data_IF_889687246328
#
_entry.id   IF_889687246328
#
_cell.length_a   1.000
_cell.length_b   1.000
_cell.length_c   1.000
_cell.angle_alpha   90.00
_cell.angle_beta   90.00
_cell.angle_gamma   90.00
#
_symmetry.space_group_name_H-M   'P 1'
#
loop_
_entity.id
_entity.type
_entity.pdbx_description
1 polymer ?
#
# COMPACT_ATOMS: atom_id res chain seq x y z
N UNK A 1 9.59 21.20 -6.23
CA UNK A 1 9.97 19.85 -5.43
C UNK A 1 8.73 20.26 -4.13
N UNK A 2 8.46 18.63 -4.40
CA UNK A 2 7.57 18.13 -3.15
C UNK A 2 8.01 18.08 -1.36
N UNK A 3 7.83 18.31 -0.61
CA UNK A 3 8.20 18.31 1.16
C UNK A 3 7.88 17.07 1.42
N UNK A 4 9.20 16.69 1.10
CA UNK A 4 9.78 14.84 2.12
C UNK A 4 9.21 14.59 3.35
N UNK A 5 8.11 13.59 2.85
CA UNK A 5 7.18 13.68 4.50
C UNK A 5 8.03 13.21 5.71
N UNK A 6 8.88 13.12 5.82
CA UNK A 6 9.84 12.89 7.16
C UNK A 6 10.09 14.24 7.79
N UNK A 7 9.42 15.28 7.03
CA UNK A 7 9.41 16.64 7.60
C UNK A 7 8.28 16.96 8.40
N UNK A 8 6.77 15.97 7.95
CA UNK A 8 5.84 16.37 9.28
C UNK A 8 5.85 15.27 10.36
N UNK A 9 5.71 16.07 11.32
CA UNK A 9 6.03 15.45 12.66
C UNK A 9 5.72 14.03 13.00
N UNK A 10 3.97 13.98 12.12
CA UNK A 10 3.25 12.61 12.38
C UNK A 10 3.82 11.62 11.75
N UNK A 11 4.73 11.83 10.57
CA UNK A 11 5.16 11.35 9.42
C UNK A 11 6.37 10.40 9.78
N UNK A 12 7.37 10.77 10.98
CA UNK A 12 8.53 11.03 11.98
C UNK A 12 8.34 9.36 12.06
N UNK A 13 9.43 8.39 11.71
CA UNK A 13 9.60 7.34 12.41
C UNK A 13 10.40 7.24 13.59
N UNK A 14 9.83 7.07 15.17
CA UNK A 14 11.27 7.53 15.82
C UNK A 14 12.18 6.39 16.37
N UNK A 15 12.61 5.69 15.34
CA UNK A 15 13.07 4.46 15.08
C UNK A 15 14.28 4.27 14.34
N UNK A 16 15.49 4.10 14.66
CA UNK A 16 16.47 3.87 13.15
C UNK A 16 15.77 2.52 12.41
N UNK A 17 16.68 2.63 11.46
CA UNK A 17 16.28 1.80 10.40
C UNK A 17 16.42 0.68 10.79
N UNK A 18 17.39 -0.19 11.88
CA UNK A 18 17.44 -1.69 11.99
C UNK A 18 16.32 -1.93 12.87
N UNK A 19 15.58 -1.19 13.60
CA UNK A 19 14.77 -1.39 14.86
C UNK A 19 13.30 -1.55 14.05
N UNK A 20 13.11 -0.47 13.21
CA UNK A 20 12.42 -0.64 12.17
C UNK A 20 11.95 -1.54 11.50
N UNK A 21 13.22 -2.32 10.87
CA UNK A 21 12.92 -3.60 10.08
C UNK A 21 12.89 -4.46 11.34
N UNK A 22 13.28 -4.43 12.66
CA UNK A 22 13.14 -5.61 13.25
C UNK A 22 11.60 -5.68 14.40
N UNK A 23 11.10 -4.40 14.39
CA UNK A 23 9.74 -4.13 14.30
C UNK A 23 8.69 -4.73 13.57
N UNK A 24 9.04 -4.63 12.28
CA UNK A 24 8.36 -5.56 11.07
C UNK A 24 8.11 -6.60 11.03
N UNK A 25 9.43 -7.14 11.33
CA UNK A 25 9.89 -8.77 10.89
C UNK A 25 8.92 -9.49 12.67
N UNK A 26 8.99 -8.44 13.53
CA UNK A 26 7.98 -8.94 14.67
C UNK A 26 6.47 -9.18 14.27
N UNK A 27 5.84 -7.89 13.69
CA UNK A 27 4.66 -7.84 13.20
C UNK A 27 4.19 -8.80 12.19
N UNK A 28 5.40 -9.25 11.47
CA UNK A 28 4.99 -10.81 10.36
C UNK A 28 5.06 -12.34 11.23
N UNK A 29 5.90 -12.15 12.04
CA UNK A 29 5.59 -13.20 12.46
C UNK A 29 4.80 -13.31 13.58
N UNK A 30 4.39 -11.97 14.47
CA UNK A 30 2.82 -12.32 15.47
C UNK A 30 1.52 -12.66 14.62
N UNK A 31 1.84 -11.73 13.28
CA UNK A 31 0.67 -12.45 12.40
C UNK A 31 0.53 -13.68 11.54
N UNK A 32 1.75 -14.62 11.63
CA UNK A 32 2.10 -15.44 11.29
C UNK A 32 1.89 -15.70 9.74
N UNK A 33 2.89 -14.71 8.88
CA UNK A 33 3.33 -14.40 7.89
C UNK A 33 4.40 -15.24 7.39
N UNK A 34 3.89 -16.47 6.27
CA UNK A 34 5.29 -17.46 6.00
C UNK A 34 5.74 -17.27 5.17
N UNK A 35 7.25 -16.67 5.00
CA UNK A 35 8.33 -17.01 3.98
C UNK A 35 8.81 -18.35 3.72
N UNK A 36 9.10 -19.45 4.47
CA UNK A 36 10.01 -20.16 4.27
C UNK A 36 11.58 -20.05 3.94
N UNK A 37 11.80 -19.15 4.22
CA UNK A 37 12.97 -18.52 4.34
C UNK A 37 13.66 -18.83 2.35
N UNK A 38 12.37 -18.30 1.25
CA UNK A 38 12.70 -18.39 -0.19
C UNK A 38 12.51 -16.82 -0.18
N UNK A 39 12.52 -15.56 0.60
CA UNK A 39 13.02 -14.57 0.29
C UNK A 39 13.47 -13.67 1.10
N UNK A 40 13.79 -12.91 0.92
CA UNK A 40 14.61 -11.41 1.79
C UNK A 40 13.69 -10.17 1.12
N UNK A 41 13.96 -9.44 1.51
CA UNK A 41 13.66 -7.76 1.61
C UNK A 41 14.94 -6.90 1.51
N UNK A 42 15.46 -6.62 0.48
CA UNK A 42 16.42 -6.07 0.08
C UNK A 42 16.25 -4.72 -1.11
N UNK A 43 18.01 -4.05 -1.43
CA UNK A 43 17.56 -2.95 -2.01
C UNK A 43 17.89 -3.18 -3.80
N UNK A 44 17.50 -3.03 -4.70
CA UNK A 44 17.58 -3.24 -5.50
C UNK A 44 17.72 -1.68 -6.59
N UNK A 45 18.41 -1.68 -7.33
CA UNK A 45 19.41 -0.94 -8.19
C UNK A 45 18.70 -0.88 -9.35
N UNK A 46 17.78 0.51 -9.62
CA UNK A 46 17.17 0.63 -11.15
C UNK A 46 17.79 1.32 -11.80
N UNK A 47 18.23 1.04 -12.88
CA UNK A 47 19.07 1.89 -13.82
C UNK A 47 17.77 2.83 -14.07
N UNK A 48 18.00 4.33 -13.88
CA UNK A 48 17.26 5.45 -15.12
C UNK A 48 17.29 4.70 -16.11
N UNK A 49 16.62 5.55 -17.64
CA UNK A 49 16.44 5.33 -18.48
C UNK A 49 17.90 6.36 -18.93
N UNK A 50 18.34 5.89 -20.07
CA UNK A 50 19.77 6.49 -20.40
C UNK A 50 18.68 7.56 -21.36
N UNK A 51 19.07 8.95 -20.89
CA UNK A 51 18.63 9.57 -21.55
C UNK A 51 19.20 9.82 -22.87
N UNK A 52 18.30 9.53 -24.04
CA UNK A 52 18.38 10.07 -25.36
C UNK A 52 18.98 11.29 -25.63
N UNK A 53 19.98 11.96 -25.06
CA UNK A 53 20.72 13.14 -25.02
C UNK A 53 20.64 13.07 -26.78
N UNK A 54 19.90 14.35 -27.34
CA UNK A 54 20.16 14.92 -28.66
C UNK A 54 21.61 14.66 -28.80
N UNK A 55 21.59 14.74 -30.35
CA UNK A 55 23.44 14.89 -30.77
C UNK A 55 23.97 16.01 -30.18
N UNK A 56 23.41 17.25 -29.92
CA UNK A 56 23.89 18.33 -29.57
C UNK A 56 24.17 18.35 -28.38
N UNK A 57 23.57 17.25 -27.20
CA UNK A 57 23.92 17.53 -25.57
C UNK A 57 24.67 16.86 -25.42
N UNK A 58 25.44 15.74 -26.60
CA UNK A 58 26.99 14.89 -26.28
C UNK A 58 27.65 15.97 -26.23
N UNK A 59 27.86 16.82 -27.32
CA UNK A 59 29.73 17.43 -27.48
C UNK A 59 29.33 18.62 -26.59
N UNK A 60 28.44 19.28 -26.37
CA UNK A 60 28.26 20.33 -24.98
C UNK A 60 28.45 19.62 -23.87
N UNK A 61 28.36 18.29 -23.44
CA UNK A 61 29.26 17.63 -22.12
C UNK A 61 30.34 17.07 -22.03
N UNK A 62 31.18 16.84 -23.38
CA UNK A 62 32.69 16.71 -23.77
C UNK A 62 33.10 17.80 -23.20
N UNK A 63 32.87 19.24 -24.06
CA UNK A 63 33.19 19.93 -23.72
C UNK A 63 33.41 20.75 -22.77
N UNK A 64 32.86 20.56 -21.54
CA UNK A 64 32.78 20.92 -20.39
C UNK A 64 33.95 20.12 -18.79
N UNK A 65 34.53 19.34 -19.41
CA UNK A 65 35.39 18.48 -18.58
C UNK A 65 34.53 17.92 -17.39
N UNK A 66 33.48 17.56 -17.19
CA UNK A 66 32.74 17.05 -16.53
C UNK A 66 32.57 15.29 -16.33
N UNK A 67 33.65 15.34 -15.30
CA UNK A 67 33.74 13.96 -14.83
C UNK A 67 32.30 13.81 -14.15
N UNK A 68 31.92 12.29 -14.50
CA UNK A 68 30.81 11.87 -14.02
C UNK A 68 30.31 11.57 -12.86
N UNK A 69 29.84 12.44 -11.93
CA UNK A 69 29.67 12.50 -10.27
C UNK A 69 28.50 11.66 -10.86
N UNK A 70 28.32 10.37 -10.10
CA UNK A 70 27.31 9.65 -9.95
C UNK A 70 26.95 9.79 -8.60
N UNK A 71 25.97 10.57 -9.19
CA UNK A 71 24.53 10.68 -8.42
C UNK A 71 23.72 9.01 -8.09
N UNK A 72 24.09 8.74 -6.85
CA UNK A 72 23.80 7.46 -6.13
C UNK A 72 22.53 7.11 -6.93
N UNK A 73 22.17 6.37 -7.96
CA UNK A 73 21.24 5.87 -8.13
C UNK A 73 19.91 5.38 -7.06
N UNK A 74 18.85 5.92 -7.30
CA UNK A 74 17.77 5.78 -6.09
C UNK A 74 17.54 4.44 -6.19
N UNK A 75 17.65 3.55 -4.89
CA UNK A 75 17.66 2.04 -4.55
C UNK A 75 16.01 2.08 -4.14
N UNK A 76 15.32 1.28 -4.57
CA UNK A 76 14.24 0.51 -4.12
C UNK A 76 14.18 -0.49 -2.85
N UNK A 77 13.19 -0.72 -2.00
CA UNK A 77 13.44 -1.94 -1.53
C UNK A 77 12.62 -2.51 -2.33
N UNK A 78 13.09 -4.18 -2.49
CA UNK A 78 12.68 -5.54 -3.27
C UNK A 78 12.52 -6.53 -2.58
N UNK A 79 11.81 -7.42 -3.08
CA UNK A 79 12.03 -8.95 -2.58
C UNK A 79 13.14 -9.76 -3.29
N UNK A 80 13.89 -10.44 -2.82
CA UNK A 80 15.00 -11.37 -3.63
C UNK A 80 14.99 -12.80 -3.30
N UNK A 81 15.21 -13.37 -3.94
CA UNK A 81 15.17 -15.00 -3.93
C UNK A 81 16.42 -15.04 -3.17
N UNK A 82 16.35 -16.28 -2.05
CA UNK A 82 17.37 -16.60 -1.24
C UNK A 82 17.90 -17.56 -1.63
N UNK A 83 17.25 -18.51 -2.72
CA UNK A 83 17.96 -20.09 -3.14
C UNK A 83 17.11 -19.86 -4.47
N UNK A 84 17.23 -20.75 -5.26
CA UNK A 84 16.57 -21.42 -6.54
C UNK A 84 15.19 -21.58 -5.94
N UNK A 85 13.86 -20.90 -7.00
CA UNK A 85 12.63 -21.63 -6.19
C UNK A 85 11.95 -21.84 -7.78
N UNK A 86 11.24 -23.42 -7.50
CA UNK A 86 10.41 -23.83 -8.58
C UNK A 86 9.35 -23.26 -9.08
N UNK A 87 8.97 -22.76 -10.17
CA UNK A 87 7.64 -22.53 -10.52
C UNK A 87 6.76 -23.54 -9.86
N UNK A 88 5.19 -22.59 -9.47
CA UNK A 88 4.64 -23.19 -8.72
C UNK A 88 4.26 -22.73 -7.06
N UNK A 89 5.77 -22.32 -6.63
CA UNK A 89 5.87 -22.09 -5.32
C UNK A 89 5.37 -21.16 -4.55
N UNK A 90 4.43 -21.59 -3.61
CA UNK A 90 3.77 -20.16 -2.54
C UNK A 90 5.54 -19.37 -1.40
N UNK A 91 5.83 -18.41 -2.60
CA UNK A 91 7.05 -17.85 -1.93
C UNK A 91 6.92 -17.57 -0.25
N UNK A 92 5.28 -16.22 -0.56
CA UNK A 92 4.73 -15.58 0.83
C UNK A 92 3.22 -16.16 0.67
N UNK A 93 3.40 -17.09 2.29
CA UNK A 93 1.32 -16.62 2.53
C UNK A 93 1.52 -15.74 3.68
N UNK A 94 -0.20 -15.18 3.78
CA UNK A 94 0.03 -14.25 4.05
C UNK A 94 -1.66 -14.38 4.73
N UNK A 95 -1.98 -14.70 6.11
CA UNK A 95 -3.08 -14.43 6.60
C UNK A 95 -4.23 -13.12 6.65
N UNK A 96 -4.99 -13.12 7.09
CA UNK A 96 -5.86 -12.32 6.52
C UNK A 96 -5.89 -10.80 7.74
N UNK A 97 -5.55 -11.42 8.79
CA UNK A 97 -4.76 -10.87 10.38
C UNK A 97 -3.96 -9.79 9.94
N UNK A 98 -2.73 -10.38 9.11
CA UNK A 98 -1.63 -9.53 8.60
C UNK A 98 -1.81 -8.21 7.63
N UNK A 99 -2.99 -8.62 6.91
CA UNK A 99 -3.20 -7.60 5.56
C UNK A 99 -4.03 -6.36 6.85
N UNK A 100 -3.75 -5.07 6.10
CA UNK A 100 -4.52 -3.92 6.73
C UNK A 100 -5.11 -3.92 4.96
N UNK A 101 -6.64 -3.84 5.20
CA UNK A 101 -8.23 -3.09 4.63
C UNK A 101 -9.12 -2.26 5.12
N UNK A 102 -9.80 -1.93 4.10
CA UNK A 102 -11.00 -1.60 4.79
C UNK A 102 -11.74 -2.02 5.51
N UNK A 103 -11.98 -3.49 5.89
CA UNK A 103 -12.50 -4.36 6.88
C UNK A 103 -11.99 -4.36 8.49
N UNK A 104 -10.55 -3.71 8.30
CA UNK A 104 -9.78 -3.79 9.75
C UNK A 104 -10.23 -2.02 10.47
N UNK A 105 -10.70 -1.45 9.30
CA UNK A 105 -10.59 0.09 10.09
C UNK A 105 -12.65 -0.03 10.16
N UNK A 106 -13.33 -1.19 9.39
CA UNK A 106 -14.73 -1.00 9.89
C UNK A 106 -14.93 -2.15 11.20
N UNK A 107 -13.90 -2.73 11.30
CA UNK A 107 -13.61 -3.57 12.91
C UNK A 107 -13.36 -2.68 13.98
N UNK A 108 -12.60 -1.62 14.41
CA UNK A 108 -11.79 -1.13 14.73
C UNK A 108 -13.04 0.15 15.49
N UNK A 109 -14.06 -0.10 16.50
CA UNK A 109 -14.90 0.86 17.32
C UNK A 109 -13.86 2.07 17.43
N UNK A 110 -13.24 1.88 18.22
CA UNK A 110 -12.31 3.20 18.98
C UNK A 110 -12.25 4.64 17.27
N UNK A 111 -11.83 3.91 16.06
CA UNK A 111 -11.60 4.54 15.16
C UNK A 111 -13.12 4.98 14.76
N UNK A 112 -13.98 3.93 14.41
CA UNK A 112 -15.86 4.50 13.84
C UNK A 112 -16.11 5.33 14.97
N UNK A 113 -15.86 5.26 16.45
CA UNK A 113 -16.44 6.55 17.10
C UNK A 113 -16.27 7.95 17.11
N UNK A 114 -14.88 7.86 16.53
CA UNK A 114 -14.31 9.61 16.17
C UNK A 114 -15.37 10.04 15.36
N UNK A 115 -16.08 9.38 14.00
CA UNK A 115 -17.00 10.09 13.47
C UNK A 115 -18.66 10.51 13.92
N UNK A 116 -19.37 11.20 13.79
CA UNK A 116 -20.78 11.41 14.47
C UNK A 116 -21.52 10.30 13.48
N UNK A 117 -22.76 9.57 14.06
CA UNK A 117 -23.68 8.77 13.37
C UNK A 117 -23.57 8.87 11.72
N UNK A 118 -23.97 9.91 11.84
CA UNK A 118 -24.43 10.51 10.36
C UNK A 118 -23.71 10.39 9.76
N UNK A 119 -22.48 10.68 9.95
CA UNK A 119 -21.39 11.07 8.75
C UNK A 119 -21.04 9.56 8.37
N UNK A 120 -20.78 8.22 9.16
CA UNK A 120 -20.54 7.01 9.15
C UNK A 120 -21.42 6.41 8.52
N UNK A 121 -22.63 6.85 8.65
CA UNK A 121 -24.28 6.29 7.75
C UNK A 121 -24.16 6.79 6.09
N UNK A 122 -23.74 8.20 5.90
CA UNK A 122 -23.53 8.90 4.79
C UNK A 122 -22.08 8.54 4.17
N UNK A 123 -21.44 8.43 4.40
CA UNK A 123 -19.84 8.07 3.76
C UNK A 123 -19.24 6.98 3.59
N UNK A 124 -19.22 6.40 4.99
CA UNK A 124 -18.21 5.22 5.37
C UNK A 124 -19.05 3.57 5.53
N UNK A 125 -20.21 3.64 5.80
CA UNK A 125 -20.86 2.40 6.13
C UNK A 125 -22.00 2.38 4.56
N UNK A 126 -22.04 2.43 3.29
CA UNK A 126 -21.99 2.55 2.52
C UNK A 126 -21.76 1.22 1.66
N UNK A 127 -23.11 0.41 0.60
CA UNK A 127 -22.15 0.10 -0.68
C UNK A 127 -21.10 0.66 -1.30
N UNK A 128 -20.86 1.69 -1.46
CA UNK A 128 -19.95 2.59 -2.23
C UNK A 128 -18.79 2.46 -1.44
N UNK A 129 -18.82 2.33 0.02
CA UNK A 129 -17.37 1.98 1.06
C UNK A 129 -16.83 1.05 0.78
N UNK A 130 -17.69 -0.43 0.01
CA UNK A 130 -17.12 -1.73 -0.52
C UNK A 130 -17.09 -1.87 -1.65
N UNK A 131 -17.49 -0.83 -2.47
CA UNK A 131 -17.07 -0.81 -4.07
C UNK A 131 -16.43 -0.22 -4.64
N UNK A 132 -15.42 0.06 -5.45
CA UNK A 132 -14.74 0.93 -6.18
C UNK A 132 -14.97 2.20 -6.85
N UNK A 133 -16.49 2.89 -5.92
CA UNK A 133 -16.53 3.94 -6.29
C UNK A 133 -16.13 5.39 -6.01
N UNK A 134 -15.82 6.23 -6.71
CA UNK A 134 -15.19 7.00 -6.63
C UNK A 134 -15.76 8.40 -5.87
N UNK A 135 -14.68 9.10 -5.01
CA UNK A 135 -15.88 10.34 -4.04
C UNK A 135 -16.33 11.45 -4.00
N UNK A 136 -15.57 12.07 -5.83
CA UNK A 136 -16.54 12.78 -6.46
C UNK A 136 -16.21 12.05 -8.24
N UNK A 137 -16.81 12.48 -8.69
CA UNK A 137 -16.60 12.08 -10.21
C UNK A 137 -14.88 12.24 -10.97
N UNK A 138 -14.70 13.52 -10.73
CA UNK A 138 -12.89 13.78 -11.27
C UNK A 138 -12.01 13.01 -10.19
N UNK A 139 -12.55 12.44 -9.28
CA UNK A 139 -11.39 11.91 -7.98
C UNK A 139 -10.90 10.58 -8.37
N UNK A 140 -9.41 10.89 -8.13
CA UNK A 140 -8.84 9.42 -8.26
C UNK A 140 -9.32 8.48 -6.76
N UNK A 141 -9.16 9.15 -5.70
CA UNK A 141 -9.85 9.07 -4.05
C UNK A 141 -10.93 8.19 -4.35
N UNK A 142 -10.76 6.47 -3.99
CA UNK A 142 -12.41 5.68 -3.87
C UNK A 142 -12.90 5.49 -2.89
N UNK A 143 -13.50 5.57 -1.91
CA UNK A 143 -13.89 5.31 -0.76
C UNK A 143 -13.46 4.85 0.09
N UNK A 144 -13.22 3.17 -0.22
CA UNK A 144 -12.44 2.05 0.36
C UNK A 144 -10.97 3.01 0.54
N UNK A 145 -10.65 3.39 -0.35
CA UNK A 145 -9.25 3.74 -0.21
C UNK A 145 -9.12 5.39 0.95
N UNK A 146 -10.27 5.82 0.95
CA UNK A 146 -10.51 6.93 1.65
C UNK A 146 -10.73 6.58 3.44
N UNK A 147 -11.30 5.40 3.47
CA UNK A 147 -11.55 4.75 4.51
C UNK A 147 -10.76 4.30 5.24
N UNK A 148 -9.61 3.61 4.48
CA UNK A 148 -8.03 2.74 4.27
C UNK A 148 -7.34 4.14 4.88
N UNK A 149 -6.94 5.13 4.49
CA UNK A 149 -6.45 6.23 4.40
C UNK A 149 -6.71 6.86 6.10
N UNK A 150 -7.56 7.03 6.02
CA UNK A 150 -8.36 7.99 7.57
C UNK A 150 -7.97 6.60 8.67
N UNK A 151 -8.18 5.71 8.14
CA UNK A 151 -7.76 4.64 9.49
C UNK A 151 -6.06 4.45 9.67
N UNK A 152 -5.62 4.74 8.65
CA UNK A 152 -3.79 4.51 8.81
C UNK A 152 -3.12 6.15 9.36
N UNK A 153 -3.81 7.23 8.94
CA UNK A 153 -4.11 8.08 9.92
C UNK A 153 -4.33 8.29 11.26
N UNK A 154 -5.51 7.95 11.43
CA UNK A 154 -5.82 7.26 12.92
C UNK A 154 -4.90 6.34 13.61
N UNK A 155 -4.58 5.28 13.44
CA UNK A 155 -3.14 4.84 13.75
C UNK A 155 -2.09 5.44 13.82
N UNK A 156 -1.45 6.18 13.47
CA UNK A 156 -0.17 7.18 13.64
C UNK A 156 -0.25 7.88 14.72
N UNK A 157 -1.70 8.56 14.05
CA UNK A 157 -2.19 9.55 15.58
C UNK A 157 -1.94 9.61 17.14
N UNK A 158 -2.87 8.02 16.79
CA UNK A 158 -2.65 6.87 18.19
C UNK A 158 -1.06 6.52 18.75
N UNK A 159 -0.44 6.11 17.92
CA UNK A 159 0.75 6.05 18.23
C UNK A 159 1.31 7.41 18.87
N UNK A 160 1.56 8.80 18.23
CA UNK A 160 2.35 9.50 18.40
C UNK A 160 1.44 10.49 19.39
N UNK A 161 0.58 10.17 19.72
CA UNK A 161 -0.24 10.77 21.10
C UNK A 161 -0.80 10.39 22.10
N UNK A 162 -0.98 9.18 22.02
CA UNK A 162 -1.83 7.84 23.20
C UNK A 162 -0.58 6.95 23.17
N UNK A 163 0.61 6.94 23.15
CA UNK A 163 1.61 5.75 23.54
C UNK A 163 1.19 4.51 24.36
N UNK A 164 0.37 5.18 25.43
CA UNK A 164 -0.13 4.04 26.09
C UNK A 164 -1.28 3.19 25.88
N UNK A 165 -2.12 3.53 24.57
CA UNK A 165 -3.09 2.62 23.81
C UNK A 165 -2.96 1.27 23.10
N UNK A 166 -3.81 0.72 23.53
CA UNK A 166 -3.05 -0.74 23.28
C UNK A 166 -4.04 -0.74 21.64
N UNK A 167 -3.26 -1.42 20.40
CA UNK A 167 -3.93 -1.70 19.10
C UNK A 167 -2.71 -1.28 18.50
N UNK A 168 -1.41 -1.13 18.74
CA UNK A 168 -0.16 -0.58 17.61
C UNK A 168 0.66 -1.56 17.33
N UNK A 169 -0.23 -3.11 16.86
CA UNK A 169 0.46 -3.52 15.82
C UNK A 169 0.73 -3.55 14.82
N UNK A 170 -0.03 -3.21 13.78
CA UNK A 170 -0.73 -2.27 12.32
C UNK A 170 0.41 -1.63 11.78
N UNK A 171 0.47 -0.85 12.87
CA UNK A 171 1.38 0.45 13.24
C UNK A 171 2.86 0.52 12.98
N UNK A 172 3.26 -0.87 13.62
CA UNK A 172 4.59 -1.69 13.04
C UNK A 172 4.95 -1.39 11.33
N UNK A 173 3.96 -2.14 10.71
CA UNK A 173 4.48 -2.17 9.32
C UNK A 173 4.26 -0.66 8.73
N UNK A 174 2.89 -0.35 9.17
CA UNK A 174 2.93 1.15 8.81
C UNK A 174 4.12 2.23 8.84
N UNK A 175 5.22 2.08 9.68
CA UNK A 175 6.34 2.53 10.11
C UNK A 175 7.48 1.97 9.09
N UNK A 176 6.96 0.66 8.49
CA UNK A 176 8.67 0.32 8.20
C UNK A 176 7.87 0.91 6.23
N UNK A 177 6.44 1.28 6.15
CA UNK A 177 6.48 2.05 4.72
C UNK A 177 7.73 3.04 4.24
N UNK A 178 7.79 3.22 2.99
CA UNK A 178 8.51 4.45 2.42
C UNK A 178 8.07 5.68 2.93
N UNK A 179 8.58 6.60 3.66
CA UNK A 179 8.72 8.04 3.37
C UNK A 179 9.59 8.95 2.31
N UNK A 180 10.58 8.33 1.78
CA UNK A 180 11.18 8.65 0.80
C UNK A 180 11.61 8.07 -0.51
N UNK A 181 11.20 6.75 -0.47
CA UNK A 181 11.17 5.89 -1.62
C UNK A 181 9.96 6.18 -2.79
N UNK A 182 10.36 6.63 -4.36
CA UNK A 182 9.65 6.72 -4.85
C UNK A 182 9.11 8.52 -5.38
N UNK A 183 8.62 8.71 -6.61
CA UNK A 183 8.75 10.05 -7.10
C UNK A 183 7.07 9.83 -7.23
N UNK A 184 6.28 10.48 -5.93
CA UNK A 184 5.07 10.79 -5.59
C UNK A 184 4.37 12.36 -6.32
N UNK A 185 5.13 13.17 -6.77
CA UNK A 185 4.77 14.84 -6.84
C UNK A 185 3.65 14.87 -7.60
N UNK A 186 3.63 13.92 -9.19
CA UNK A 186 2.23 14.09 -9.51
C UNK A 186 1.33 13.40 -8.84
N UNK A 187 1.10 12.04 -7.91
CA UNK A 187 0.15 11.73 -7.46
C UNK A 187 -0.42 12.33 -6.18
N UNK A 188 0.38 12.91 -5.24
CA UNK A 188 0.17 13.90 -4.42
C UNK A 188 -0.26 15.18 -4.87
N UNK A 189 -0.12 15.54 -5.79
CA UNK A 189 -1.29 17.25 -6.24
C UNK A 189 -2.27 16.19 -6.56
N UNK A 190 -2.74 15.05 -6.92
CA UNK A 190 -3.89 15.12 -7.45
C UNK A 190 -4.65 14.55 -6.16
N UNK A 191 -4.42 13.85 -5.16
CA UNK A 191 -4.81 13.17 -4.02
C UNK A 191 -4.83 14.72 -2.76
N UNK A 192 -3.96 15.41 -2.98
CA UNK A 192 -4.40 16.98 -2.42
C UNK A 192 -5.32 17.82 -2.81
N UNK A 193 -5.79 17.81 -4.12
CA UNK A 193 -7.13 18.55 -4.77
C UNK A 193 -8.39 17.34 -4.07
N UNK A 194 -8.24 16.36 -4.57
CA UNK A 194 -9.41 15.99 -4.05
C UNK A 194 -9.80 16.01 -2.61
N UNK A 195 -8.89 15.70 -1.60
CA UNK A 195 -9.10 15.87 -0.13
C UNK A 195 -9.72 17.42 0.22
N UNK A 196 -9.14 18.15 -0.26
CA UNK A 196 -9.82 19.61 -0.50
C UNK A 196 -11.40 19.77 -0.68
N UNK A 197 -11.79 18.92 -1.91
CA UNK A 197 -12.95 18.95 -2.68
C UNK A 197 -14.42 18.20 -2.50
N UNK A 198 -13.69 16.92 -1.89
CA UNK A 198 -14.64 15.98 -1.75
C UNK A 198 -15.09 16.18 -0.27
N UNK A 199 -16.36 16.08 0.28
CA UNK A 199 -16.84 16.36 1.25
C UNK A 199 -16.71 14.94 2.27
N UNK A 200 -16.76 13.91 1.81
CA UNK A 200 -16.55 12.65 2.52
C UNK A 200 -14.52 13.03 3.32
N UNK A 201 -14.11 13.70 2.54
CA UNK A 201 -12.57 13.63 2.62
C UNK A 201 -12.50 14.88 3.69
N UNK A 202 -13.00 15.90 3.46
CA UNK A 202 -13.18 17.32 4.31
C UNK A 202 -13.76 16.65 6.13
N UNK A 203 -15.12 16.18 5.63
CA UNK A 203 -15.36 15.09 7.27
C UNK A 203 -14.91 14.50 7.67
N UNK A 204 -13.89 13.41 7.12
CA UNK A 204 -12.70 12.72 7.97
C UNK A 204 -11.62 13.25 8.16
N UNK A 205 -11.41 14.38 7.88
CA UNK A 205 -10.24 14.96 8.21
C UNK A 205 -10.42 16.18 9.51
N UNK A 206 -11.94 16.58 9.63
CA UNK A 206 -12.27 17.03 10.57
C UNK A 206 -12.82 16.44 12.24
N UNK A 207 -13.05 15.49 11.86
CA UNK A 207 -13.20 14.11 12.62
C UNK A 207 -11.93 14.19 12.89
N UNK A 208 -10.84 13.42 12.58
CA UNK A 208 -9.60 13.56 13.00
C UNK A 208 -9.16 14.54 13.63
N UNK A 209 -9.08 15.50 13.40
CA UNK A 209 -9.08 17.19 13.42
C UNK A 209 -9.38 17.44 15.05
N UNK A 210 -10.59 17.23 15.10
CA UNK A 210 -11.19 17.20 16.28
C UNK A 210 -10.72 16.16 17.65
N UNK A 211 -10.92 14.98 17.05
CA UNK A 211 -10.58 14.04 17.96
C UNK A 211 -9.07 13.86 18.91
N UNK A 212 -8.19 14.24 17.84
CA UNK A 212 -6.86 14.55 18.42
C UNK A 212 -6.48 15.93 18.93
N UNK A 213 -7.36 16.70 18.81
CA UNK A 213 -7.20 18.41 19.32
C UNK A 213 -6.14 18.92 18.72
N UNK A 214 -6.03 18.50 17.34
CA UNK A 214 -4.93 19.36 16.23
C UNK A 214 -5.79 20.08 14.99
N UNK A 215 -4.91 20.55 14.58
CA UNK A 215 -5.49 21.48 13.52
C UNK A 215 -5.06 20.31 11.77
N UNK A 216 -6.46 20.81 11.28
CA UNK A 216 -6.52 20.06 10.22
C UNK A 216 -5.42 20.24 9.08
N UNK A 217 -4.57 21.26 8.98
CA UNK A 217 -3.17 21.45 8.49
C UNK A 217 -2.22 20.20 8.73
N UNK A 218 -2.16 19.46 9.91
CA UNK A 218 -1.28 18.07 10.33
C UNK A 218 -1.95 17.10 9.91
N UNK A 219 -3.92 16.70 9.62
CA UNK A 219 -4.17 15.77 9.39
C UNK A 219 -3.49 15.34 7.98
N UNK A 220 -3.77 16.48 6.75
CA UNK A 220 -3.68 16.44 5.17
C UNK A 220 -2.15 15.72 4.86
N UNK A 221 -1.04 15.81 5.47
CA UNK A 221 0.12 15.32 5.24
C UNK A 221 -0.09 13.67 5.45
N UNK A 222 -0.62 13.13 6.18
CA UNK A 222 -1.14 12.22 6.78
C UNK A 222 -1.84 11.40 6.00
N UNK A 223 -3.06 11.95 5.40
CA UNK A 223 -3.96 11.29 4.49
C UNK A 223 -3.44 11.57 2.87
N UNK A 224 -2.26 12.36 2.63
CA UNK A 224 -1.83 12.58 1.20
C UNK A 224 -0.53 11.17 1.54
N UNK A 225 -0.03 10.94 2.24
CA UNK A 225 1.18 10.14 2.13
C UNK A 225 0.41 8.67 2.16
N UNK A 226 -0.72 8.43 2.91
CA UNK A 226 -1.55 7.21 3.20
C UNK A 226 -1.93 6.75 1.91
N UNK A 227 -2.71 8.17 1.18
CA UNK A 227 -2.84 7.76 -0.04
C UNK A 227 -2.20 7.23 -0.73
N UNK A 228 -0.84 7.71 -1.16
CA UNK A 228 0.22 7.53 -2.20
C UNK A 228 0.66 5.81 -1.43
N UNK A 229 0.71 5.64 -0.33
CA UNK A 229 1.04 4.06 0.09
C UNK A 229 0.41 3.20 -0.59
N UNK A 230 -0.85 3.54 -0.52
CA UNK A 230 -2.68 3.17 -0.49
C UNK A 230 -2.01 2.47 -2.04
N UNK A 231 -2.38 3.79 -2.81
CA UNK A 231 -2.17 3.31 -4.64
C UNK A 231 -0.95 2.65 -5.20
N UNK A 232 0.61 2.83 -4.32
CA UNK A 232 1.52 2.39 -4.75
C UNK A 232 1.96 0.65 -4.10
N UNK A 233 1.12 0.65 -3.20
CA UNK A 233 1.25 -0.77 -2.81
C UNK A 233 0.25 -1.83 -2.53
N UNK A 234 -0.87 -0.93 -2.96
CA UNK A 234 -1.89 -2.50 -2.57
C UNK A 234 -2.01 -3.45 -3.61
N UNK A 235 -2.62 -4.23 -2.83
CA UNK A 235 -2.99 -5.30 -3.57
C UNK A 235 -4.32 -5.76 -3.69
N UNK A 236 -5.09 -5.64 -4.97
CA UNK A 236 -6.38 -5.78 -5.22
C UNK A 236 -6.92 -7.30 -4.46
N UNK A 237 -7.77 -7.31 -4.29
CA UNK A 237 -8.24 -8.92 -3.92
C UNK A 237 -10.18 -8.67 -4.10
N UNK A 238 -10.18 -9.84 -5.32
CA UNK A 238 -11.28 -10.56 -5.40
C UNK A 238 -11.48 -11.14 -5.30
N UNK A 239 -11.20 -12.66 -4.49
CA UNK A 239 -11.96 -13.97 -4.17
C UNK A 239 -12.66 -13.55 -3.14
N UNK A 240 -13.44 -14.04 -3.24
CA UNK A 240 -14.50 -13.94 -2.65
C UNK A 240 -14.93 -14.42 -1.22
N UNK A 241 -15.04 -16.17 -0.80
CA UNK A 241 -14.29 -16.56 -0.20
C UNK A 241 -13.75 -15.59 1.12
N UNK A 242 -12.44 -14.99 0.55
CA UNK A 242 -11.43 -14.32 1.54
C UNK A 242 -11.78 -13.08 1.71
N UNK A 243 -12.86 -12.13 0.70
CA UNK A 243 -13.39 -11.05 1.20
C UNK A 243 -14.57 -11.24 2.16
N UNK A 244 -15.43 -12.51 1.85
CA UNK A 244 -16.32 -13.09 2.91
C UNK A 244 -16.03 -12.86 4.33
N UNK A 245 -14.71 -13.62 4.61
CA UNK A 245 -14.12 -13.54 5.58
C UNK A 245 -13.51 -12.24 6.18
N UNK A 246 -13.07 -11.77 5.66
CA UNK A 246 -12.83 -10.25 5.73
C UNK A 246 -13.57 -9.48 6.73
N UNK A 247 -14.82 -9.75 5.57
CA UNK A 247 -16.05 -8.73 6.19
C UNK A 247 -17.04 -9.35 6.87
N UNK A 248 -16.85 -10.21 7.48
CA UNK A 248 -17.78 -11.12 8.41
C UNK A 248 -18.61 -10.46 9.34
N UNK A 249 -17.81 -9.87 10.11
CA UNK A 249 -18.22 -9.04 11.02
C UNK A 249 -18.32 -7.41 11.47
N UNK A 250 -18.68 -6.90 10.12
CA UNK A 250 -18.77 -5.81 9.82
C UNK A 250 -20.45 -5.11 9.23
N UNK A 251 -20.68 -4.38 9.51
CA UNK A 251 -22.29 -3.36 8.67
C UNK A 251 -22.57 -3.63 7.34
N UNK A 252 -20.93 -4.10 6.89
CA UNK A 252 -21.47 -4.72 5.02
C UNK A 252 -21.24 -5.82 5.11
N UNK A 253 -21.42 -6.87 5.95
CA UNK A 253 -20.87 -8.33 5.33
C UNK A 253 -22.09 -9.10 4.71
N UNK A 254 -23.53 -8.72 4.42
CA UNK A 254 -24.18 -8.93 3.66
C UNK A 254 -24.21 -8.88 2.47
N UNK A 255 -23.66 -8.07 1.83
CA UNK A 255 -22.99 -7.40 0.84
C UNK A 255 -22.01 -8.50 -0.07
N UNK A 256 -21.40 -9.44 0.84
CA UNK A 256 -20.48 -10.38 0.32
C UNK A 256 -21.37 -11.59 0.35
N UNK A 257 -22.24 -11.71 1.02
CA UNK A 257 -22.98 -13.12 1.44
C UNK A 257 -23.79 -13.18 0.21
N UNK A 258 -24.36 -12.20 -0.07
CA UNK A 258 -25.84 -12.35 -1.11
C UNK A 258 -25.16 -12.50 -3.04
N UNK A 259 -24.18 -12.83 -2.91
CA UNK A 259 -23.42 -12.70 -3.71
C UNK A 259 -23.30 -14.34 -4.79
N UNK A 260 -24.68 -15.09 -4.09
CA UNK A 260 -24.02 -16.40 -3.75
C UNK A 260 -24.48 -17.36 -5.03
N UNK A 261 -24.37 -16.72 -6.26
CA UNK A 261 -24.76 -17.48 -7.52
C UNK A 261 -23.12 -17.67 -8.54
N UNK A 262 -22.65 -18.31 -8.44
CA UNK A 262 -21.69 -18.87 -9.48
C UNK A 262 -20.30 -18.63 -9.68
N UNK A 263 -19.92 -17.44 -8.96
CA UNK A 263 -18.47 -16.80 -9.47
C UNK A 263 -18.01 -16.74 -8.18
N UNK A 264 -16.48 -17.50 -7.96
CA UNK A 264 -15.72 -17.13 -6.97
C UNK A 264 -15.12 -16.33 -6.85
N UNK A 265 -15.16 -15.01 -7.63
CA UNK A 265 -14.78 -13.78 -8.02
C UNK A 265 -15.91 -12.63 -7.81
N UNK A 266 -15.26 -11.71 -7.35
CA UNK A 266 -15.84 -10.59 -7.21
C UNK A 266 -15.85 -9.09 -8.65
N UNK A 267 -16.75 -8.97 -9.08
CA UNK A 267 -16.93 -7.92 -9.98
C UNK A 267 -15.43 -6.48 -10.38
N UNK A 268 -15.86 -6.50 -9.10
CA UNK A 268 -14.45 -4.93 -8.61
C UNK A 268 -13.70 -5.70 -6.76
N UNK A 269 -11.80 -5.76 -7.14
CA UNK A 269 -11.42 -6.16 -6.52
C UNK A 269 -11.38 -4.56 -5.31
N UNK A 270 -11.08 -5.46 -4.08
CA UNK A 270 -10.59 -4.21 -2.75
C UNK A 270 -9.41 -4.30 -2.65
N UNK A 271 -8.74 -3.31 -2.34
CA UNK A 271 -7.44 -2.55 -1.95
C UNK A 271 -6.90 -3.52 -0.97
N UNK A 272 -6.62 -3.82 -0.66
CA UNK A 272 -5.33 -3.98 0.79
C UNK A 272 -4.34 -4.04 0.55
N UNK A 273 -3.62 -3.41 2.04
CA UNK A 273 -2.32 -3.56 1.62
C UNK A 273 -1.79 -5.04 2.61
N UNK A 274 -0.86 -5.58 1.71
CA UNK A 274 -0.52 -7.10 2.18
C UNK A 274 1.03 -7.00 2.22
N UNK A 275 1.40 -6.50 3.90
CA UNK A 275 3.24 -6.96 4.30
C UNK A 275 4.11 -8.15 3.37
N UNK A 276 5.30 -7.54 2.96
CA UNK A 276 6.10 -8.03 2.53
C UNK A 276 5.64 -8.46 0.90
N UNK A 277 3.79 -8.82 0.33
CA UNK A 277 3.92 -8.88 -1.22
C UNK A 277 3.85 -7.67 -1.97
N UNK A 278 4.33 -6.29 -1.04
CA UNK A 278 3.67 -5.31 -1.44
C UNK A 278 5.02 -4.54 -1.41
N UNK A 279 6.07 -5.72 -1.32
CA UNK A 279 7.67 -5.21 -1.28
C UNK A 279 7.83 -5.87 -2.67
N UNK A 280 6.84 -6.46 -4.05
CA UNK A 280 7.63 -7.15 -5.33
C UNK A 280 6.97 -5.90 -6.23
N UNK A 281 8.76 -5.54 -6.66
CA UNK A 281 8.32 -4.74 -7.44
C UNK A 281 7.83 -4.80 -9.03
N UNK A 282 7.52 -4.10 -9.84
CA UNK A 282 6.89 -3.73 -11.15
C UNK A 282 8.42 -4.23 -12.21
N UNK A 283 7.90 -5.02 -12.97
CA UNK A 283 7.94 -5.59 -14.15
C UNK A 283 7.26 -6.28 -15.33
N UNK A 284 7.54 -5.86 -16.66
CA UNK A 284 7.06 -6.46 -17.46
C UNK A 284 7.17 -8.34 -18.00
N UNK A 285 8.02 -8.34 -17.32
CA UNK A 285 8.67 -9.87 -17.32
C UNK A 285 8.23 -10.45 -16.20
N UNK A 286 6.94 -10.94 -15.86
CA UNK A 286 6.86 -11.06 -14.10
C UNK A 286 7.16 -12.56 -13.70
N UNK A 287 7.37 -12.36 -12.60
CA UNK A 287 8.41 -13.75 -12.14
C UNK A 287 7.20 -14.21 -11.20
N UNK A 288 6.06 -13.85 -10.04
CA UNK A 288 5.54 -13.97 -9.58
C UNK A 288 4.07 -13.77 -9.76
N UNK A 289 2.94 -13.92 -8.80
CA UNK A 289 1.66 -13.28 -8.69
C UNK A 289 1.45 -13.76 -7.47
N UNK A 290 0.00 -12.41 -6.92
CA UNK A 290 -1.03 -12.64 -6.13
C UNK A 290 -1.86 -13.86 -6.37
N UNK A 291 -2.02 -14.79 -5.34
CA UNK A 291 -3.06 -15.55 -5.65
C UNK A 291 -3.61 -16.22 -4.36
N UNK A 292 -5.27 -16.12 -4.41
CA UNK A 292 -5.71 -16.71 -3.07
C UNK A 292 -6.86 -17.99 -4.01
N UNK A 293 -5.97 -18.93 -2.63
CA UNK A 293 -6.07 -20.47 -2.84
C UNK A 293 -7.46 -20.96 -2.66
N UNK A 294 -7.94 -21.18 -3.46
CA UNK A 294 -9.97 -22.03 -2.97
C UNK A 294 -9.95 -22.46 -1.86
N UNK A 295 -8.74 -23.29 -1.46
CA UNK A 295 -8.82 -24.45 -0.55
C UNK A 295 -7.49 -24.39 -0.17
N UNK A 296 -7.75 -23.44 1.07
CA UNK A 296 -6.12 -23.25 2.34
C UNK A 296 -5.64 -24.39 2.93
N UNK A 297 -4.86 -24.75 3.01
CA UNK A 297 -3.94 -25.61 3.71
C UNK A 297 -4.63 -25.79 4.90
N UNK A 298 -5.35 -27.13 5.13
CA UNK A 298 -5.88 -27.32 6.35
C UNK A 298 -5.56 -27.12 7.85
N UNK A 299 -4.89 -26.57 7.89
CA UNK A 299 -4.40 -25.21 9.05
C UNK A 299 -4.28 -24.33 9.54
N UNK A 300 -4.85 -23.57 8.26
CA UNK A 300 -4.44 -21.92 7.89
C UNK A 300 -5.72 -21.83 7.46
N UNK A 301 -6.15 -20.59 7.97
CA UNK A 301 -7.23 -19.59 7.38
C UNK A 301 -7.02 -19.34 6.22
N UNK A 302 -8.12 -18.70 5.34
CA UNK A 302 -7.59 -18.38 3.68
C UNK A 302 -6.50 -17.49 3.97
N UNK A 303 -5.54 -17.34 2.72
CA UNK A 303 -4.32 -16.38 2.53
C UNK A 303 -4.10 -16.11 1.74
N UNK A 304 -3.80 -14.55 1.50
CA UNK A 304 -2.81 -13.94 0.35
C UNK A 304 -1.52 -14.91 0.12
N UNK A 305 -1.13 -14.96 -1.14
CA UNK A 305 -0.35 -16.15 -1.45
C UNK A 305 0.94 -15.13 -2.79
N UNK A 306 2.00 -14.68 -2.76
CA UNK A 306 2.68 -15.08 -3.86
C UNK A 306 3.79 -16.17 -4.30
N UNK A 307 3.20 -16.23 -5.66
CA UNK A 307 2.84 -17.39 -6.21
C UNK A 307 4.48 -17.23 -6.98
N UNK A 308 5.30 -18.32 -7.59
CA UNK A 308 6.39 -17.88 -8.66
C UNK A 308 5.54 -18.37 -9.91
N UNK A 309 6.03 -17.91 -10.79
CA UNK A 309 4.81 -18.54 -12.20
C UNK A 309 5.82 -18.95 -13.00
N UNK A 310 7.10 -18.92 -12.81
CA UNK A 310 8.12 -19.98 -13.69
C UNK A 310 9.16 -20.10 -12.34
N UNK A 311 10.50 -20.62 -12.75
CA UNK A 311 11.30 -21.08 -11.55
C UNK A 311 12.31 -19.74 -11.56
N UNK A 312 12.52 -19.13 -10.91
CA UNK A 312 13.51 -18.15 -10.15
C UNK A 312 14.70 -18.17 -9.38
N UNK A 313 15.95 -17.95 -10.28
CA UNK A 313 17.17 -17.88 -9.77
C UNK A 313 17.16 -17.91 -8.31
N UNK A 314 18.53 -18.28 -7.56
CA UNK A 314 19.12 -17.35 -6.44
C UNK A 314 19.34 -16.09 -6.72
N UNK A 315 19.40 -15.48 -5.64
CA UNK A 315 19.70 -13.76 -6.10
C UNK A 315 18.71 -13.03 -7.03
N UNK A 316 17.97 -13.45 -7.90
CA UNK A 316 17.04 -12.66 -8.53
C UNK A 316 15.91 -11.94 -8.11
N UNK A 317 15.39 -11.21 -8.68
CA UNK A 317 14.08 -10.05 -8.37
C UNK A 317 12.86 -10.50 -8.09
N UNK A 318 11.76 -10.95 -7.05
CA UNK A 318 10.49 -11.31 -7.28
C UNK A 318 9.75 -9.70 -7.74
N UNK A 319 9.52 -9.94 -9.04
CA UNK A 319 8.55 -8.88 -9.44
C UNK A 319 7.32 -9.45 -9.97
N UNK A 320 6.82 -8.29 -10.13
CA UNK A 320 4.90 -8.89 -10.60
C UNK A 320 4.43 -7.43 -11.83
N UNK A 321 3.69 -7.94 -12.38
CA UNK A 321 2.50 -6.49 -13.47
C UNK A 321 1.86 -5.84 -12.50
N UNK A 322 1.98 -4.62 -12.13
CA UNK A 322 1.22 -3.70 -11.57
C UNK A 322 -0.10 -3.12 -12.57
N UNK A 323 0.32 -2.76 -13.83
CA UNK A 323 -0.46 -2.09 -14.81
C UNK A 323 0.41 -2.55 -15.74
N UNK A 324 -0.08 -2.88 -17.20
CA UNK A 324 0.05 -2.84 -18.92
C UNK A 324 -0.37 -1.58 -19.23
N UNK A 325 -0.86 -0.31 -18.63
CA UNK A 325 -0.81 0.62 -18.99
C UNK A 325 0.36 2.19 -18.75
N UNK A 326 1.06 2.27 -19.08
CA UNK A 326 1.84 3.46 -19.06
C UNK A 326 1.57 4.23 -18.36
N UNK A 327 0.15 5.04 -18.57
CA UNK A 327 -0.14 6.28 -18.15
C UNK A 327 -0.87 5.85 -16.75
N UNK A 328 -1.10 4.52 -16.06
CA UNK A 328 -1.39 3.96 -15.00
C UNK A 328 -0.30 4.20 -14.22
N UNK A 329 0.61 3.38 -14.54
CA UNK A 329 1.93 3.33 -13.98
C UNK A 329 3.17 4.76 -13.77
N UNK A 330 2.59 6.02 -14.62
CA UNK A 330 3.56 7.35 -14.43
C UNK A 330 2.46 7.72 -13.17
N UNK A 331 1.09 7.90 -13.42
CA UNK A 331 0.13 8.50 -12.59
C UNK A 331 -0.21 7.77 -10.86
N UNK A 332 -0.10 6.46 -11.00
CA UNK A 332 -0.69 5.96 -9.96
C UNK A 332 0.79 5.08 -9.21
N UNK A 333 1.32 4.93 -10.39
CA UNK A 333 2.31 4.15 -9.06
C UNK A 333 3.91 5.29 -8.86
N UNK A 334 3.87 6.22 -9.84
CA UNK A 334 5.11 7.34 -9.64
C UNK A 334 6.22 7.20 -10.84
N UNK A 335 5.92 6.03 -11.70
CA UNK A 335 6.71 5.15 -12.16
C UNK A 335 7.16 6.70 -13.88
N UNK A 336 7.85 7.63 -13.62
CA UNK A 336 7.64 8.26 -14.76
C UNK A 336 9.14 8.27 -15.31
N UNK A 337 10.21 7.78 -14.25
CA UNK A 337 11.35 7.57 -14.31
C UNK A 337 12.23 6.18 -14.45
N UNK A 338 11.17 5.15 -14.64
CA UNK A 338 11.74 3.58 -13.76
C UNK A 338 11.39 2.97 -15.29
N UNK A 339 10.20 3.52 -16.37
CA UNK A 339 9.73 2.41 -17.24
C UNK A 339 10.05 3.31 -18.49
N UNK A 340 11.19 3.91 -18.84
CA UNK A 340 11.54 3.92 -20.33
C UNK A 340 12.65 3.00 -20.43
#
# INVERSE_FOLDING_TARGET
MSTPFESFRFLRVPYSAQETANRFAEYCRRNQVITRGLCRIGYIQRCPPVPQLSHESVVAAEAAGATAGSTPLPMLRGLIANKSIPKDTNVVMLPLSACIGPSNAMKCTPFFDIFPREAREAYFLQMASVQNSRVAEQSLIRHNQLLLALYMAYLLLVRALQPDAQGSDPVRYLDFLPRSEGNFAQLEAHMAVSLETAEACRVGQTCLAAHFRIPQAEIRPLLVWALCMIYSRMVPIDHKGLLEEAFRDTPVASFFASQSRGEDLMPEPISFLCPIVDMCNHSEGENVAVMVPDNPPSRLQRVVCLRTLRDVAEGEELVMTYSRSPAELRTIWGMSQVLL
#
